data_IF_360165729153
#
_entry.id   IF_360165729153
#
_cell.length_a   1.000
_cell.length_b   1.000
_cell.length_c   1.000
_cell.angle_alpha   90.00
_cell.angle_beta   90.00
_cell.angle_gamma   90.00
#
_symmetry.space_group_name_H-M   'P 1'
#
loop_
_entity.id
_entity.type
_entity.pdbx_description
1 polymer ?
#
# COMPACT_ATOMS: atom_id res chain seq x y z
N UNK A 1 6.19 22.71 -12.91
CA UNK A 1 5.52 21.91 -13.20
C UNK A 1 4.66 21.13 -11.70
N UNK A 2 3.48 21.94 -11.49
CA UNK A 2 3.01 22.55 -10.29
C UNK A 2 2.57 20.96 -9.40
N UNK A 3 2.53 21.09 -8.18
CA UNK A 3 2.41 20.60 -7.43
C UNK A 3 0.55 20.04 -7.15
N UNK A 4 0.55 18.94 -7.99
CA UNK A 4 -1.12 18.55 -8.23
C UNK A 4 -1.15 17.73 -6.65
N UNK A 5 -2.05 18.25 -5.33
CA UNK A 5 -2.08 17.50 -4.69
C UNK A 5 -2.48 15.83 -4.94
N UNK A 6 -1.12 15.22 -4.40
CA UNK A 6 -1.32 13.71 -3.73
C UNK A 6 -2.20 13.09 -4.87
N UNK A 7 -1.40 12.82 -6.16
CA UNK A 7 -1.59 11.22 -7.09
C UNK A 7 -2.48 12.19 -8.40
N UNK A 8 -1.85 11.93 -9.52
CA UNK A 8 -2.58 12.31 -10.96
C UNK A 8 -4.17 11.52 -11.19
N UNK A 9 -4.32 11.40 -12.48
CA UNK A 9 -5.58 10.33 -12.72
C UNK A 9 -5.16 9.12 -12.61
N UNK A 10 -4.18 8.36 -12.60
CA UNK A 10 -4.00 6.96 -12.47
C UNK A 10 -3.93 6.67 -11.30
N UNK A 11 -4.02 7.33 -10.16
CA UNK A 11 -4.55 6.93 -8.95
C UNK A 11 -5.82 6.60 -8.39
N UNK A 12 -7.07 6.63 -9.80
CA UNK A 12 -8.20 7.04 -9.02
C UNK A 12 -8.83 5.79 -10.52
N UNK A 13 -7.87 5.38 -11.06
CA UNK A 13 -8.42 4.63 -12.40
C UNK A 13 -9.19 3.03 -12.01
N UNK A 14 -8.71 2.55 -10.76
CA UNK A 14 -9.05 1.32 -10.27
C UNK A 14 -8.68 1.29 -8.25
N UNK A 15 -9.62 0.52 -7.80
CA UNK A 15 -9.43 0.49 -6.54
C UNK A 15 -7.55 -0.31 -6.14
N UNK A 16 -7.21 -0.90 -6.78
CA UNK A 16 -5.89 -1.43 -7.01
C UNK A 16 -5.08 -0.23 -7.17
N UNK A 17 -5.19 0.64 -8.06
CA UNK A 17 -4.43 1.76 -8.70
C UNK A 17 -4.33 2.52 -6.99
N UNK A 18 -5.26 3.27 -6.78
CA UNK A 18 -5.61 3.66 -5.37
C UNK A 18 -4.63 3.20 -4.49
N UNK A 19 -4.45 2.13 -3.78
CA UNK A 19 -3.47 1.10 -2.83
C UNK A 19 -2.18 1.14 -3.28
N UNK A 20 -1.79 0.78 -4.45
CA UNK A 20 -0.74 1.22 -4.83
C UNK A 20 -0.01 2.54 -4.69
N UNK A 21 -0.77 3.52 -5.08
CA UNK A 21 -0.59 4.70 -4.35
C UNK A 21 -0.66 5.27 -3.12
N UNK A 22 -1.48 4.77 -2.11
CA UNK A 22 -1.06 4.58 -1.25
C UNK A 22 0.15 4.14 -0.59
N UNK A 23 0.23 3.17 -0.76
CA UNK A 23 1.61 2.40 -0.45
C UNK A 23 2.79 3.37 -0.42
N UNK A 24 2.94 3.36 -1.99
CA UNK A 24 3.71 4.45 -2.25
C UNK A 24 4.19 5.95 -1.82
N UNK A 25 2.99 6.71 -1.30
CA UNK A 25 2.62 8.02 -0.71
C UNK A 25 3.17 6.91 1.12
N UNK A 26 2.37 5.98 1.77
CA UNK A 26 3.62 6.27 2.74
C UNK A 26 4.39 5.86 3.20
N UNK A 27 5.21 5.27 1.72
CA UNK A 27 6.73 5.13 1.85
C UNK A 27 7.15 4.82 0.60
N UNK A 28 7.37 6.05 -0.49
CA UNK A 28 8.40 5.57 -1.45
C UNK A 28 9.27 4.44 -1.53
N UNK A 29 10.35 4.41 -0.33
CA UNK A 29 11.98 3.38 -0.56
C UNK A 29 11.23 2.08 0.01
N UNK A 30 9.70 1.77 0.69
CA UNK A 30 9.54 0.62 1.18
C UNK A 30 8.52 0.24 -0.11
N UNK A 31 7.72 1.00 -0.93
CA UNK A 31 6.85 0.44 -1.73
C UNK A 31 7.93 0.44 -3.03
N UNK A 32 9.82 0.59 -3.41
CA UNK A 32 10.64 0.38 -4.34
C UNK A 32 11.25 -0.57 -3.89
N UNK A 33 11.05 -1.01 -2.84
CA UNK A 33 11.83 -2.44 -2.10
C UNK A 33 11.03 -3.40 -2.35
N UNK A 34 9.44 -3.16 -2.66
CA UNK A 34 8.52 -4.89 -1.94
C UNK A 34 7.66 -4.68 -3.10
N UNK A 35 7.30 -3.45 -4.04
CA UNK A 35 6.18 -3.64 -4.89
C UNK A 35 6.71 -3.11 -6.51
N UNK A 36 7.83 -2.04 -6.72
CA UNK A 36 7.92 -1.53 -7.75
C UNK A 36 8.19 -2.45 -8.75
N UNK A 37 8.74 -3.55 -8.82
CA UNK A 37 8.94 -4.40 -9.94
C UNK A 37 8.22 -5.28 -10.37
N UNK A 38 6.72 -5.39 -9.29
CA UNK A 38 5.86 -6.05 -9.54
C UNK A 38 4.51 -5.33 -8.43
N UNK A 39 4.00 -4.12 -8.91
CA UNK A 39 2.86 -3.82 -8.65
C UNK A 39 1.96 -4.60 -8.70
N UNK A 40 0.82 -4.37 -7.33
CA UNK A 40 -0.26 -5.07 -6.53
C UNK A 40 -1.28 -4.89 -7.96
N UNK A 41 -2.23 -6.15 -8.63
CA UNK A 41 -2.86 -6.56 -9.31
C UNK A 41 -4.24 -6.37 -8.86
N UNK A 42 -5.25 -6.29 -9.77
CA UNK A 42 -6.68 -6.43 -9.08
C UNK A 42 -6.62 -7.51 -8.58
N UNK A 43 -7.71 -7.69 -7.57
CA UNK A 43 -7.96 -9.27 -7.02
C UNK A 43 -6.76 -9.92 -6.18
N UNK A 44 -5.73 -9.43 -6.54
CA UNK A 44 -4.42 -10.01 -5.53
C UNK A 44 -5.08 -10.08 -4.58
N UNK A 45 -4.07 -11.13 -3.49
CA UNK A 45 -3.88 -11.13 -2.51
C UNK A 45 -2.75 -11.65 -1.45
N UNK A 46 -1.67 -10.41 -1.51
CA UNK A 46 -0.80 -10.36 -0.99
C UNK A 46 -0.08 -10.43 0.77
N UNK A 47 -0.04 -11.18 0.80
CA UNK A 47 0.05 -11.57 2.66
C UNK A 47 1.69 -10.93 3.17
N UNK A 48 2.31 -11.98 2.21
CA UNK A 48 3.99 -12.32 2.28
C UNK A 48 4.30 -10.45 2.16
N UNK A 49 4.14 -9.81 0.87
CA UNK A 49 4.91 -8.72 0.51
C UNK A 49 3.86 -7.68 1.58
N UNK A 50 2.96 -7.47 1.86
CA UNK A 50 1.88 -6.90 3.17
C UNK A 50 3.30 -6.92 4.55
N UNK A 51 3.41 -8.14 4.48
CA UNK A 51 4.22 -8.21 6.04
C UNK A 51 5.46 -7.64 6.04
N UNK A 52 6.23 -7.60 4.55
CA UNK A 52 7.52 -7.22 4.13
C UNK A 52 8.05 -5.82 4.58
N UNK A 53 6.79 -5.47 4.10
CA UNK A 53 6.44 -3.61 3.91
C UNK A 53 6.56 -3.18 5.55
N UNK A 54 5.30 -3.84 6.11
CA UNK A 54 5.02 -3.39 7.81
C UNK A 54 6.79 -3.29 8.06
N UNK A 55 7.08 -4.64 7.69
CA UNK A 55 8.87 -4.67 9.01
C UNK A 55 9.47 -3.31 8.33
N UNK A 56 9.55 -3.10 7.05
CA UNK A 56 10.53 -1.90 6.27
C UNK A 56 9.65 -0.52 6.73
N UNK A 57 8.43 -0.24 6.63
CA UNK A 57 7.79 0.59 7.96
C UNK A 57 8.34 0.78 9.50
N UNK A 58 8.09 -0.37 9.99
CA UNK A 58 8.73 -0.65 11.02
C UNK A 58 10.42 -0.10 11.33
N UNK A 59 11.28 -0.25 10.63
CA UNK A 59 12.65 0.11 10.66
C UNK A 59 12.74 1.58 11.62
N UNK A 60 13.59 2.06 12.24
CA UNK A 60 14.01 3.28 13.28
C UNK A 60 14.21 4.44 11.80
N UNK A 61 14.66 3.73 11.27
CA UNK A 61 15.05 4.68 9.66
C UNK A 61 13.99 5.36 9.23
N UNK A 62 12.80 4.30 9.17
CA UNK A 62 11.45 4.99 8.42
C UNK A 62 10.28 5.34 9.38
N UNK A 63 10.79 6.32 10.72
CA UNK A 63 9.75 6.60 11.59
C UNK A 63 8.39 7.15 11.34
N UNK A 64 7.52 6.28 10.43
CA UNK A 64 6.51 7.04 9.90
C UNK A 64 5.26 6.21 11.12
N UNK A 65 3.89 6.73 10.95
CA UNK A 65 2.99 6.59 11.79
C UNK A 65 2.33 5.36 10.94
N UNK A 66 3.08 4.23 11.68
CA UNK A 66 2.49 2.28 11.76
C UNK A 66 1.13 2.52 12.28
N UNK A 67 -0.32 3.37 13.03
CA UNK A 67 -1.21 3.23 12.94
C UNK A 67 -1.81 3.71 11.88
N UNK A 68 -1.48 4.53 10.68
CA UNK A 68 -1.84 4.32 9.01
C UNK A 68 -2.04 2.79 8.35
N UNK A 69 -0.52 2.57 8.92
CA UNK A 69 -0.45 1.56 7.84
C UNK A 69 -0.84 0.24 8.69
N UNK A 70 -1.26 -0.09 9.74
CA UNK A 70 -2.16 -1.08 10.52
C UNK A 70 -3.61 -1.24 9.94
N UNK A 71 -4.06 0.21 10.08
CA UNK A 71 -5.26 0.57 9.77
C UNK A 71 -5.62 0.43 7.89
N UNK A 72 -4.62 0.41 7.18
CA UNK A 72 -4.82 0.40 5.43
C UNK A 72 -4.83 -1.42 5.33
N UNK A 73 -3.92 -1.65 5.90
CA UNK A 73 -3.85 -3.26 5.93
C UNK A 73 -4.80 -4.21 6.32
N UNK A 74 -5.76 -3.44 7.55
CA UNK A 74 -6.96 -3.68 8.07
C UNK A 74 -8.10 -3.42 7.52
N UNK A 75 -8.37 -2.69 6.85
CA UNK A 75 -9.19 -2.36 5.95
C UNK A 75 -9.57 -2.94 4.21
N UNK A 76 -7.99 -2.86 4.42
CA UNK A 76 -8.23 -4.51 2.79
C UNK A 76 -8.29 -6.08 3.22
N UNK A 77 -7.72 -6.21 4.68
CA UNK A 77 -8.20 -7.43 5.17
C UNK A 77 -9.83 -7.86 5.21
N UNK A 78 -10.58 -6.97 4.98
CA UNK A 78 -11.65 -7.09 4.75
C UNK A 78 -12.03 -7.86 3.64
N UNK A 79 -11.62 -7.67 2.68
CA UNK A 79 -11.25 -8.51 1.35
C UNK A 79 -10.88 -10.32 1.83
N UNK A 80 -10.89 -10.49 2.38
CA UNK A 80 -10.05 -11.34 3.19
C UNK A 80 -11.08 -12.55 4.02
N UNK A 81 -11.71 -11.73 4.52
CA UNK A 81 -13.02 -12.24 5.63
C UNK A 81 -14.37 -12.76 4.98
N UNK A 82 -14.67 -11.40 3.96
CA UNK A 82 -15.87 -11.11 3.29
C UNK A 82 -16.28 -12.98 2.19
N UNK A 83 -15.02 -13.75 2.13
CA UNK A 83 -15.26 -14.56 1.39
C UNK A 83 -15.81 -15.73 2.18
N UNK A 84 -15.89 -16.23 3.46
CA UNK A 84 -16.12 -17.28 4.63
C UNK A 84 -17.21 -17.09 4.56
N UNK A 85 -18.18 -16.13 3.97
CA UNK A 85 -20.12 -16.30 4.08
C UNK A 85 -20.67 -15.81 2.85
#
# INVERSE_FOLDING_TARGET
>A
MEKSGLWGWQCKSSVIAKENCVLQCLSPPCYELVYESDPLEEGEKDFTRSQEYKYCMHSPKNNRRMDVVDKFFQTDSQKMIAAMH
#
